data_IF_107610029178
#
_entry.id   IF_107610029178
#
_cell.length_a   1.000
_cell.length_b   1.000
_cell.length_c   1.000
_cell.angle_alpha   90.00
_cell.angle_beta   90.00
_cell.angle_gamma   90.00
#
_symmetry.space_group_name_H-M   'P 1'
#
loop_
_entity.id
_entity.type
_entity.pdbx_description
1 polymer ?
#
# COMPACT_ATOMS: atom_id res chain seq x y z
N UNK A 1 14.85 3.32 -0.30
CA UNK A 1 13.71 3.51 -1.10
C UNK A 1 12.33 4.46 -0.21
N UNK A 2 12.40 4.17 0.95
CA UNK A 2 11.44 4.76 1.93
C UNK A 2 10.74 6.57 1.65
N UNK A 3 12.16 6.72 1.45
CA UNK A 3 12.19 8.81 1.29
C UNK A 3 11.26 8.70 -0.39
N UNK A 4 11.46 7.88 -0.94
CA UNK A 4 11.19 8.32 -2.48
C UNK A 4 9.61 8.16 -2.36
N UNK A 5 8.97 7.04 -1.78
CA UNK A 5 7.84 6.09 -1.11
C UNK A 5 6.76 7.48 -0.61
N UNK A 6 7.59 7.95 0.31
CA UNK A 6 6.77 9.07 0.73
C UNK A 6 6.57 10.25 -0.04
N UNK A 7 7.75 10.69 -0.73
CA UNK A 7 7.70 11.79 -1.74
C UNK A 7 6.50 11.39 -2.53
N UNK A 8 6.65 10.50 -3.36
CA UNK A 8 5.69 10.25 -4.41
C UNK A 8 3.83 9.70 -3.92
N UNK A 9 3.47 9.19 -2.81
CA UNK A 9 2.64 9.44 -2.22
C UNK A 9 1.98 10.94 -1.76
N UNK A 10 2.87 11.83 -0.92
CA UNK A 10 2.57 12.87 -0.93
C UNK A 10 2.48 14.02 -2.63
N UNK A 11 3.19 13.63 -3.16
CA UNK A 11 3.11 14.35 -4.25
C UNK A 11 1.63 13.72 -5.36
N UNK A 12 1.27 12.56 -4.67
CA UNK A 12 0.04 12.02 -5.19
C UNK A 12 -1.61 12.58 -4.75
N UNK A 13 -1.32 12.70 -3.42
CA UNK A 13 -2.48 13.68 -2.93
C UNK A 13 -2.54 14.78 -3.20
N UNK A 14 -1.32 15.51 -3.39
CA UNK A 14 -0.72 16.94 -3.93
C UNK A 14 -1.80 17.32 -5.13
N UNK A 15 -1.73 16.30 -6.33
CA UNK A 15 -2.24 16.24 -7.48
C UNK A 15 -3.72 15.84 -7.63
N UNK A 16 -4.50 14.76 -6.47
CA UNK A 16 -5.54 14.52 -5.85
C UNK A 16 -5.93 16.08 -5.61
N UNK A 17 -5.75 16.78 -4.85
CA UNK A 17 -6.16 18.03 -4.32
C UNK A 17 -6.44 18.84 -5.33
N UNK A 18 -5.50 19.29 -6.07
CA UNK A 18 -5.66 20.03 -7.10
C UNK A 18 -6.26 20.10 -8.28
N UNK A 19 -6.16 18.53 -8.97
CA UNK A 19 -6.65 18.42 -10.57
C UNK A 19 -7.74 17.22 -10.64
N UNK A 20 -8.27 17.02 -9.15
CA UNK A 20 -9.85 16.34 -9.34
C UNK A 20 -11.03 16.75 -10.04
N UNK A 21 -11.47 16.57 -11.04
CA UNK A 21 -12.55 16.54 -11.53
C UNK A 21 -13.69 15.93 -11.13
N UNK A 22 -14.89 16.67 -11.18
CA UNK A 22 -15.78 16.34 -10.51
C UNK A 22 -16.08 14.98 -11.14
N UNK A 23 -16.02 14.25 -12.47
CA UNK A 23 -16.13 12.72 -13.07
C UNK A 23 -14.85 11.77 -12.38
N UNK A 24 -13.87 12.44 -11.70
CA UNK A 24 -12.87 11.68 -11.20
C UNK A 24 -12.87 11.95 -9.87
N UNK A 25 -13.99 12.29 -9.08
CA UNK A 25 -14.02 11.81 -7.60
C UNK A 25 -13.93 10.47 -6.85
N UNK A 26 -15.17 9.66 -7.32
CA UNK A 26 -14.81 8.19 -6.71
C UNK A 26 -13.59 7.66 -6.73
N UNK A 27 -12.97 8.01 -7.56
CA UNK A 27 -12.01 7.47 -8.26
C UNK A 27 -10.29 8.23 -7.43
N UNK A 28 -10.85 9.39 -7.76
CA UNK A 28 -9.73 9.93 -6.48
C UNK A 28 -9.88 9.77 -4.88
N UNK A 29 -10.88 9.21 -4.69
CA UNK A 29 -11.57 8.91 -2.72
C UNK A 29 -10.58 7.63 -2.78
N UNK A 30 -10.54 6.58 -3.90
CA UNK A 30 -9.59 5.02 -3.94
C UNK A 30 -7.94 5.80 -3.92
N UNK A 31 -7.86 6.43 -4.55
CA UNK A 31 -6.43 6.46 -4.70
C UNK A 31 -5.74 7.48 -3.08
N UNK A 32 -6.67 8.11 -2.81
CA UNK A 32 -6.36 8.55 -1.05
C UNK A 32 -6.19 7.92 -0.20
N UNK A 33 -7.03 7.10 -0.44
CA UNK A 33 -7.31 5.69 0.64
C UNK A 33 -5.63 4.93 0.28
N UNK A 34 -5.32 4.56 -0.83
CA UNK A 34 -4.31 3.76 -0.98
C UNK A 34 -2.68 4.85 -0.75
N UNK A 35 -3.13 6.02 -1.12
CA UNK A 35 -1.76 6.70 -0.47
C UNK A 35 -1.51 6.87 0.96
N UNK A 36 -2.87 7.11 1.95
CA UNK A 36 -3.20 7.12 3.38
C UNK A 36 -2.10 5.71 3.67
N UNK A 37 -3.36 4.48 3.08
CA UNK A 37 -2.28 2.95 3.63
C UNK A 37 -0.75 2.85 2.67
N UNK A 38 -0.53 3.02 1.91
CA UNK A 38 1.45 3.28 1.39
C UNK A 38 2.24 4.17 2.38
N UNK A 39 1.29 5.40 2.63
CA UNK A 39 2.49 5.97 4.03
C UNK A 39 2.14 5.48 5.21
N UNK A 40 1.36 5.00 5.74
CA UNK A 40 1.48 4.07 7.25
C UNK A 40 2.02 2.67 7.09
N UNK A 41 2.10 2.24 5.60
CA UNK A 41 3.31 0.98 5.18
C UNK A 41 4.30 1.04 5.50
N UNK A 42 4.90 2.24 4.52
CA UNK A 42 6.00 2.73 4.48
C UNK A 42 6.91 2.76 5.91
N UNK A 43 5.98 3.40 6.94
CA UNK A 43 6.67 3.97 8.52
C UNK A 43 6.56 2.59 9.12
N UNK A 44 5.42 1.26 9.39
CA UNK A 44 5.73 0.14 9.37
C UNK A 44 6.67 -0.64 8.65
N UNK A 45 7.42 -0.64 7.74
CA UNK A 45 8.35 -1.30 7.03
C UNK A 45 9.62 -0.57 7.13
N UNK A 46 9.35 0.57 7.42
CA UNK A 46 11.08 1.13 8.18
C UNK A 46 11.00 0.91 9.15
N UNK A 47 9.99 0.71 10.42
CA UNK A 47 10.17 0.36 11.78
C UNK A 47 10.54 -1.34 11.64
N UNK A 48 9.84 -2.13 11.06
CA UNK A 48 10.40 -3.44 11.05
C UNK A 48 11.72 -4.05 10.21
N UNK A 49 11.83 -3.29 9.09
CA UNK A 49 12.77 -4.12 8.20
C UNK A 49 13.05 -5.30 7.65
N UNK A 50 11.97 -6.21 7.47
CA UNK A 50 11.76 -7.52 7.26
C UNK A 50 13.05 -8.26 6.48
N UNK A 51 13.22 -9.23 6.54
CA UNK A 51 14.16 -9.68 5.75
C UNK A 51 13.66 -11.71 5.55
N UNK A 52 13.69 -11.83 4.41
CA UNK A 52 13.57 -13.48 4.28
C UNK A 52 14.99 -14.16 3.61
N UNK A 53 15.30 -14.48 4.35
CA UNK A 53 16.48 -15.44 3.83
C UNK A 53 15.74 -17.06 3.34
N UNK A 54 16.23 -17.38 2.81
CA UNK A 54 16.20 -19.14 2.24
C UNK A 54 17.38 -19.80 2.34
N UNK A 55 17.36 -20.53 3.58
CA UNK A 55 18.40 -21.26 4.01
C UNK A 55 18.06 -22.75 3.97
N UNK A 56 18.63 -23.82 3.76
CA UNK A 56 18.09 -25.37 3.00
C UNK A 56 17.22 -25.54 3.84
N UNK A 57 16.39 -25.06 2.58
CA UNK A 57 14.63 -25.36 1.96
C UNK A 57 13.69 -24.53 3.08
N UNK A 58 14.21 -23.82 4.10
CA UNK A 58 13.37 -23.25 4.74
C UNK A 58 13.37 -21.57 4.58
N UNK A 59 12.07 -20.96 5.15
CA UNK A 59 12.38 -19.46 4.96
C UNK A 59 12.44 -19.12 5.94
N UNK A 60 13.48 -18.09 6.61
CA UNK A 60 13.54 -17.97 7.99
C UNK A 60 13.32 -16.44 7.61
N UNK A 61 12.47 -16.02 8.29
CA UNK A 61 12.09 -13.99 8.36
C UNK A 61 12.72 -13.89 9.96
N UNK A 62 13.38 -12.78 9.14
CA UNK A 62 13.42 -11.91 10.56
C UNK A 62 13.74 -10.44 10.61
N UNK A 63 14.09 -9.59 11.52
CA UNK A 63 13.62 -7.90 11.85
C UNK A 63 14.87 -7.31 11.96
N UNK A 64 15.36 -6.64 11.18
CA UNK A 64 16.93 -6.01 11.29
C UNK A 64 16.63 -4.26 11.50
N UNK A 65 14.88 -4.03 11.63
CA UNK A 65 15.11 -2.77 12.18
C UNK A 65 15.08 -2.33 13.79
N UNK A 66 14.29 -1.32 14.23
CA UNK A 66 14.13 -0.96 15.53
C UNK A 66 12.91 -2.16 16.47
N UNK A 67 12.38 -2.49 14.84
CA UNK A 67 11.71 -3.99 15.53
C UNK A 67 12.33 -4.49 16.63
N UNK A 68 13.80 -4.62 16.19
CA UNK A 68 14.43 -5.63 16.76
C UNK A 68 15.14 -5.43 18.35
N UNK A 69 14.85 -4.04 18.65
CA UNK A 69 15.28 -3.61 20.42
C UNK A 69 14.08 -3.42 21.26
N UNK A 70 13.01 -3.88 20.80
CA UNK A 70 12.01 -3.96 21.48
C UNK A 70 12.04 -5.28 22.38
N UNK A 71 10.70 -5.02 23.35
CA UNK A 71 10.86 -6.65 24.15
C UNK A 71 9.46 -7.94 23.42
N UNK A 72 10.14 -8.99 23.70
CA UNK A 72 9.71 -9.99 22.85
C UNK A 72 8.41 -10.35 22.64
N UNK A 73 7.66 -9.43 23.55
CA UNK A 73 5.79 -9.44 23.52
C UNK A 73 5.95 -8.74 22.19
N UNK A 74 6.50 -7.55 22.18
CA UNK A 74 5.97 -6.76 20.79
C UNK A 74 6.94 -6.76 19.29
N UNK A 75 7.80 -8.15 19.74
CA UNK A 75 8.73 -9.00 18.38
C UNK A 75 7.17 -9.61 17.58
N UNK A 76 6.90 -10.44 18.06
CA UNK A 76 5.47 -11.00 18.09
C UNK A 76 3.62 -10.52 17.26
N UNK A 77 4.06 -8.80 17.70
CA UNK A 77 3.14 -8.37 17.05
C UNK A 77 3.70 -7.93 16.17
N UNK A 78 4.56 -6.87 15.71
CA UNK A 78 5.21 -6.54 14.73
C UNK A 78 4.97 -7.50 13.21
N UNK A 79 5.43 -8.79 13.28
CA UNK A 79 5.50 -9.79 12.20
C UNK A 79 4.24 -9.90 11.48
N UNK A 80 3.32 -10.71 12.48
CA UNK A 80 1.68 -10.68 11.59
C UNK A 80 1.29 -8.96 11.33
N UNK A 81 1.71 -7.55 12.08
CA UNK A 81 1.06 -6.50 11.58
C UNK A 81 1.75 -6.10 10.32
N UNK A 82 3.62 -6.64 9.91
CA UNK A 82 4.08 -6.22 8.41
C UNK A 82 3.03 -7.25 7.24
N UNK A 83 2.95 -8.20 7.65
CA UNK A 83 2.09 -9.66 7.29
C UNK A 83 0.83 -9.12 6.75
N UNK A 84 -0.01 -8.51 7.59
CA UNK A 84 -1.48 -7.70 7.14
C UNK A 84 -1.29 -6.43 6.20
N UNK A 85 -0.37 -5.95 6.57
CA UNK A 85 -0.44 -4.33 5.86
C UNK A 85 0.46 -4.75 4.96
N UNK A 86 1.18 -6.08 4.17
CA UNK A 86 1.10 -6.13 2.89
C UNK A 86 0.01 -6.90 2.10
N UNK A 87 -0.71 -7.62 2.83
CA UNK A 87 -2.15 -8.07 2.28
C UNK A 87 -3.21 -6.85 1.86
N UNK A 88 -3.38 -6.01 2.46
CA UNK A 88 -4.15 -4.20 2.09
C UNK A 88 -3.48 -3.99 1.26
N UNK A 89 -2.10 -3.61 1.03
CA UNK A 89 -1.57 -3.37 -0.46
C UNK A 89 -2.24 -4.42 -1.40
N UNK A 90 -2.14 -5.65 -1.60
CA UNK A 90 -1.99 -6.11 -2.48
C UNK A 90 -3.89 -6.11 -2.86
N UNK A 91 -4.68 -6.43 -1.55
CA UNK A 91 -5.85 -5.76 -2.11
C UNK A 91 -6.36 -4.62 -2.85
N UNK A 92 -6.23 -3.83 -2.16
CA UNK A 92 -6.04 -2.15 -2.64
C UNK A 92 -5.64 -2.01 -4.23
N UNK A 93 -4.63 -2.15 -4.95
CA UNK A 93 -4.52 -2.53 -5.90
C UNK A 93 -5.26 -3.21 -6.74
N UNK A 94 -6.05 -4.57 -6.13
CA UNK A 94 -7.29 -4.94 -6.70
C UNK A 94 -8.09 -4.32 -7.43
N UNK A 95 -8.57 -3.24 -6.12
CA UNK A 95 -9.73 -2.47 -6.09
C UNK A 95 -9.17 -1.69 -7.09
N UNK A 96 -8.20 -0.92 -7.15
CA UNK A 96 -8.11 0.17 -8.75
C UNK A 96 -8.05 -0.07 -9.64
N UNK A 97 -7.67 -1.90 -9.98
CA UNK A 97 -7.58 -2.14 -11.43
C UNK A 97 -9.38 -2.66 -11.63
N UNK A 98 -9.85 -3.30 -10.57
CA UNK A 98 -11.27 -3.28 -10.61
C UNK A 98 -12.30 -2.14 -10.87
N UNK A 99 -11.98 -0.84 -10.19
CA UNK A 99 -12.69 -0.05 -10.87
C UNK A 99 -12.11 0.50 -11.97
N UNK A 100 -10.98 0.78 -12.18
CA UNK A 100 -10.81 1.07 -13.84
C UNK A 100 -11.58 0.11 -14.73
N UNK A 101 -11.42 -1.26 -14.69
CA UNK A 101 -11.69 -2.00 -15.84
C UNK A 101 -13.40 -1.52 -15.73
N UNK A 102 -14.40 -1.97 -14.69
CA UNK A 102 -15.67 -1.46 -14.44
C UNK A 102 -16.24 0.45 -15.64
N UNK A 103 -15.20 1.09 -14.89
CA UNK A 103 -15.16 2.10 -15.63
C UNK A 103 -15.41 2.75 -17.37
N UNK A 104 -14.02 1.97 -17.69
CA UNK A 104 -13.74 1.31 -19.20
C UNK A 104 -15.58 0.96 -19.59
N UNK A 105 -15.66 -0.33 -19.19
CA UNK A 105 -16.67 -0.98 -19.63
C UNK A 105 -18.19 -0.41 -19.37
N UNK A 106 -18.30 0.28 -18.64
CA UNK A 106 -19.59 1.69 -18.41
C UNK A 106 -19.82 2.54 -19.40
N UNK A 107 -18.56 2.93 -19.87
CA UNK A 107 -18.45 3.86 -21.13
C UNK A 107 -18.34 3.32 -22.35
N UNK A 108 -18.20 1.93 -22.70
CA UNK A 108 -18.81 1.20 -23.69
C UNK A 108 -19.88 0.77 -23.79
N UNK A 109 -21.00 0.46 -22.23
CA UNK A 109 -22.29 0.06 -22.68
C UNK A 109 -23.15 1.43 -23.08
N UNK A 110 -22.60 3.04 -22.41
CA UNK A 110 -23.52 4.07 -22.63
C UNK A 110 -22.99 4.50 -23.87
N UNK A 111 -21.97 4.93 -24.52
CA UNK A 111 -21.92 4.73 -25.64
C UNK A 111 -20.89 4.12 -26.66
N UNK A 112 -22.33 3.26 -27.03
CA UNK A 112 -22.04 2.17 -28.11
C UNK A 112 -21.16 2.91 -29.63
N UNK A 113 -20.04 2.61 -29.79
CA UNK A 113 -19.56 3.02 -31.71
C UNK A 113 -20.40 2.80 -32.57
#
# INVERSE_FOLDING_TARGET
MTNLALFLNILLIWLIWKKTTKELKEYSLILLQTCVIDICLTFVNAFVQPVMLFIDNYFIFYHTGLARVVSPPFHTFFFPLYVFSYYIVMSSSAVQFFYRYLAICRYYIFFPS
#
